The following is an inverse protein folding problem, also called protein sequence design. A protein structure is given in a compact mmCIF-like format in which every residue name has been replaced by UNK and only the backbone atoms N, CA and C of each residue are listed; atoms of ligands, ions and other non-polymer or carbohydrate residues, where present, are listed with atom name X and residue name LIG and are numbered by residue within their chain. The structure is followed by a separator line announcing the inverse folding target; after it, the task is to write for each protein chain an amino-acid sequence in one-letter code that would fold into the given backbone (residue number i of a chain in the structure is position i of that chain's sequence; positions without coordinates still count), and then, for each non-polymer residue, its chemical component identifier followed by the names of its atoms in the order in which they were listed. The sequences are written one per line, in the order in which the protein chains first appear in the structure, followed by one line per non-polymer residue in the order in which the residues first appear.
data_IF_539604767711
#
_entry.id   IF_539604767711
#
_cell.length_a   1.000
_cell.length_b   1.000
_cell.length_c   1.000
_cell.angle_alpha   90.00
_cell.angle_beta   90.00
_cell.angle_gamma   90.00
#
_symmetry.space_group_name_H-M   'P 1'
#
loop_
_entity.id
_entity.type
_entity.pdbx_description
1 polymer ?
#
# COMPACT_ATOMS: atom_id res chain seq x y z
N UNK A 1 15.36 -22.29 -31.87
CA UNK A 1 16.50 -22.96 -30.85
C UNK A 1 15.71 -23.66 -29.38
N UNK A 2 15.51 -24.78 -29.32
CA UNK A 2 15.32 -25.29 -28.25
C UNK A 2 15.11 -24.03 -26.84
N UNK A 3 16.50 -23.72 -26.73
CA UNK A 3 16.85 -22.35 -25.17
C UNK A 3 16.27 -21.63 -25.15
N UNK A 4 15.81 -20.98 -26.54
CA UNK A 4 14.92 -19.48 -26.42
C UNK A 4 13.67 -19.92 -26.07
N UNK A 5 13.12 -20.72 -26.77
CA UNK A 5 11.33 -21.00 -26.33
C UNK A 5 11.58 -21.64 -24.61
N UNK A 6 12.00 -22.25 -24.24
CA UNK A 6 12.24 -22.61 -22.86
C UNK A 6 12.48 -21.19 -21.97
N UNK A 7 13.34 -20.69 -22.75
CA UNK A 7 13.44 -19.19 -22.13
C UNK A 7 12.23 -18.30 -21.62
N UNK A 8 11.57 -18.30 -23.16
CA UNK A 8 10.08 -17.42 -22.95
C UNK A 8 9.38 -18.06 -22.22
N UNK A 9 9.48 -19.43 -22.04
CA UNK A 9 8.36 -20.32 -21.81
C UNK A 9 8.68 -19.81 -19.87
N UNK A 10 9.62 -19.68 -19.57
CA UNK A 10 10.00 -19.42 -18.12
C UNK A 10 9.14 -18.15 -17.77
N UNK A 11 9.67 -17.02 -18.99
CA UNK A 11 9.33 -15.75 -18.39
C UNK A 11 7.53 -15.85 -18.42
N UNK A 12 7.13 -16.72 -19.47
CA UNK A 12 5.60 -16.39 -19.36
C UNK A 12 4.97 -17.28 -17.81
N UNK A 13 5.82 -17.73 -17.20
CA UNK A 13 5.21 -18.62 -16.33
C UNK A 13 5.37 -17.28 -14.85
N UNK A 14 6.17 -17.07 -15.13
CA UNK A 14 6.85 -15.79 -13.84
C UNK A 14 5.90 -14.52 -14.36
N UNK A 15 5.44 -14.61 -15.38
CA UNK A 15 4.68 -13.28 -15.93
C UNK A 15 3.48 -13.57 -15.23
N UNK A 16 2.80 -14.71 -15.23
CA UNK A 16 1.63 -15.42 -15.08
C UNK A 16 1.42 -15.47 -13.55
N UNK A 17 2.08 -15.73 -13.08
CA UNK A 17 2.59 -16.24 -10.85
C UNK A 17 2.10 -14.85 -11.22
N UNK A 18 3.43 -13.69 -11.35
CA UNK A 18 2.96 -12.43 -10.83
C UNK A 18 2.30 -11.61 -10.90
N UNK A 19 1.31 -11.99 -12.03
CA UNK A 19 -0.16 -11.50 -12.28
C UNK A 19 -1.13 -11.85 -11.56
N UNK A 20 -0.92 -13.14 -11.21
CA UNK A 20 -1.80 -13.71 -10.68
C UNK A 20 -2.00 -13.43 -8.92
N UNK A 21 -1.00 -13.61 -8.17
CA UNK A 21 -0.47 -12.87 -7.55
C UNK A 21 -1.49 -11.61 -6.68
N UNK A 22 -0.96 -10.57 -7.71
CA UNK A 22 -1.71 -9.39 -7.75
C UNK A 22 -2.82 -9.68 -7.42
N UNK A 23 -3.73 -9.82 -8.70
CA UNK A 23 -4.95 -10.34 -9.23
C UNK A 23 -5.83 -11.05 -7.44
N UNK A 24 -4.69 -12.38 -7.24
CA UNK A 24 -5.53 -12.57 -6.08
C UNK A 24 -5.77 -11.57 -4.69
N UNK A 25 -4.43 -10.50 -4.85
CA UNK A 25 -4.64 -9.76 -3.76
C UNK A 25 -5.75 -8.89 -3.73
N UNK A 26 -5.84 -8.43 -5.29
CA UNK A 26 -6.93 -7.06 -5.22
C UNK A 26 -8.07 -7.73 -5.66
N UNK A 27 -8.73 -9.06 -5.85
CA UNK A 27 -9.84 -10.11 -5.86
C UNK A 27 -10.05 -10.25 -4.44
N UNK A 28 -9.40 -11.08 -3.68
CA UNK A 28 -9.80 -12.00 -2.70
C UNK A 28 -9.41 -11.40 -1.14
N UNK A 29 -8.77 -10.44 -1.53
CA UNK A 29 -8.45 -9.33 0.25
C UNK A 29 -9.25 -8.17 -0.18
N UNK A 30 -9.81 -8.00 1.37
CA UNK A 30 -10.60 -6.53 1.73
C UNK A 30 -9.85 -5.65 2.39
N UNK A 31 -10.20 -4.63 1.50
CA UNK A 31 -9.01 -3.44 1.98
C UNK A 31 -9.60 -3.10 3.70
N UNK A 32 -8.84 -3.16 4.42
CA UNK A 32 -8.35 -2.46 6.21
C UNK A 32 -8.86 -0.88 5.50
N UNK A 33 -10.16 -0.23 5.78
CA UNK A 33 -10.38 1.29 5.85
C UNK A 33 -9.98 1.73 7.14
N UNK A 34 -9.47 2.60 7.18
CA UNK A 34 -8.70 3.54 8.17
C UNK A 34 -9.61 4.63 7.67
N UNK A 35 -10.15 5.84 8.95
CA UNK A 35 -10.73 7.08 8.88
C UNK A 35 -9.36 7.77 8.56
N UNK A 36 -9.75 9.00 7.53
CA UNK A 36 -8.77 9.83 6.79
C UNK A 36 -8.89 10.53 7.62
N UNK A 37 -9.95 10.86 8.38
CA UNK A 37 -9.81 12.46 9.05
C UNK A 37 -9.97 11.74 10.96
N UNK A 38 -8.71 12.31 11.36
CA UNK A 38 -8.62 12.00 12.90
C UNK A 38 -9.64 13.02 13.84
N UNK A 39 -10.56 13.33 13.77
CA UNK A 39 -11.10 14.07 15.14
C UNK A 39 -9.65 14.73 15.97
N UNK A 40 -9.31 15.42 16.10
CA UNK A 40 -7.96 16.20 17.32
C UNK A 40 -8.81 17.38 18.02
N UNK A 41 -8.99 16.73 19.44
CA UNK A 41 -9.71 17.78 20.31
C UNK A 41 -8.88 19.12 20.38
N UNK A 42 -9.84 20.36 20.41
CA UNK A 42 -9.30 21.47 20.38
C UNK A 42 -8.38 22.22 21.23
N UNK A 43 -8.57 21.04 22.44
CA UNK A 43 -7.11 21.38 23.29
C UNK A 43 -6.03 21.20 23.03
N UNK A 44 -5.79 20.12 21.81
CA UNK A 44 -4.24 20.06 21.15
C UNK A 44 -3.82 21.13 20.21
N UNK A 45 -4.98 21.72 20.17
CA UNK A 45 -4.21 22.87 19.09
C UNK A 45 -4.62 24.03 18.91
N UNK A 46 -4.56 24.42 20.59
CA UNK A 46 -4.20 25.98 21.08
C UNK A 46 -2.71 25.56 21.20
N UNK A 47 -2.11 26.56 20.86
CA UNK A 47 -0.38 26.85 20.80
C UNK A 47 -0.24 27.14 22.25
N UNK A 48 0.42 26.31 22.67
CA UNK A 48 1.21 26.02 24.17
C UNK A 48 1.04 27.52 24.86
N UNK A 49 0.56 28.16 25.71
CA UNK A 49 0.55 29.27 25.78
C UNK A 49 1.72 30.01 25.98
N UNK A 50 2.37 31.11 25.44
CA UNK A 50 3.67 31.04 26.01
C UNK A 50 3.68 32.14 26.82
N UNK A 51 4.45 31.94 27.90
CA UNK A 51 4.81 32.29 29.63
C UNK A 51 4.75 34.02 28.81
N UNK A 52 4.45 34.98 29.45
CA UNK A 52 4.36 36.30 29.24
C UNK A 52 6.07 36.67 29.56
N UNK A 53 6.86 37.20 28.61
CA UNK A 53 8.24 37.37 28.80
C UNK A 53 8.52 38.96 29.54
N UNK A 54 8.87 38.84 31.09
CA UNK A 54 9.52 39.77 31.57
C UNK A 54 9.78 41.32 31.08
#
# INVERSE_FOLDING_TARGET
MPSLFRFLLILLLLGLAGFGLVYALGTFVKPATRPMSQDIPLKNLEPAEEPPKP
#
